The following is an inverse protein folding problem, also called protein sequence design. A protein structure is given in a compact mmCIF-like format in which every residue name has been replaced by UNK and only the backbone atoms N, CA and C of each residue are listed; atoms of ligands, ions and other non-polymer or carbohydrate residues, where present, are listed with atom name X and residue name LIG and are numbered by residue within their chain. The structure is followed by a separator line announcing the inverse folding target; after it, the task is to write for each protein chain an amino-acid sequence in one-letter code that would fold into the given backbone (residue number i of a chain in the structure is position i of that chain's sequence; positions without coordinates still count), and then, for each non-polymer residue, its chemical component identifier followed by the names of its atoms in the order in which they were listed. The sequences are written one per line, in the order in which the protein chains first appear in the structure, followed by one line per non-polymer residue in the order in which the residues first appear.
data_IF_734451290250
#
_entry.id   IF_734451290250
#
_cell.length_a   1.000
_cell.length_b   1.000
_cell.length_c   1.000
_cell.angle_alpha   90.00
_cell.angle_beta   90.00
_cell.angle_gamma   90.00
#
_symmetry.space_group_name_H-M   'P 1'
#
loop_
_entity.id
_entity.type
_entity.pdbx_description
1 polymer ?
#
# COMPACT_ATOMS: atom_id res chain seq x y z
N UNK A 1 11.84 -18.42 -40.23
CA UNK A 1 10.88 -17.74 -40.27
C UNK A 1 10.36 -18.21 -38.76
N UNK A 2 10.39 -17.42 -37.68
CA UNK A 2 10.15 -17.54 -36.59
C UNK A 2 8.84 -18.13 -36.57
N UNK A 3 8.37 -18.77 -35.67
CA UNK A 3 6.77 -19.22 -35.67
C UNK A 3 6.01 -17.99 -35.01
N UNK A 4 5.14 -17.37 -35.51
CA UNK A 4 4.45 -15.72 -35.08
C UNK A 4 3.08 -16.29 -33.75
N UNK A 5 3.52 -16.47 -32.57
CA UNK A 5 1.77 -16.36 -31.39
C UNK A 5 1.66 -15.20 -31.30
N UNK A 6 -0.38 -15.95 -30.28
CA UNK A 6 -0.77 -14.19 -30.07
C UNK A 6 -0.86 -14.37 -28.73
N UNK A 7 -0.21 -13.07 -28.60
CA UNK A 7 -0.53 -12.68 -26.44
C UNK A 7 -1.88 -13.01 -26.15
N UNK A 8 -2.42 -13.71 -24.87
CA UNK A 8 -3.91 -13.34 -24.66
C UNK A 8 -4.05 -12.53 -23.65
N UNK A 9 -2.79 -11.63 -23.00
CA UNK A 9 -3.28 -9.87 -22.05
C UNK A 9 -3.96 -9.07 -23.28
N UNK A 10 -2.93 -8.53 -24.47
CA UNK A 10 -3.19 -7.48 -25.39
C UNK A 10 -3.52 -8.34 -26.66
N UNK A 11 -3.52 -9.43 -27.18
CA UNK A 11 -3.93 -9.84 -28.57
C UNK A 11 -3.02 -9.51 -29.52
N UNK A 12 -1.84 -9.08 -29.67
CA UNK A 12 -0.95 -8.66 -30.38
C UNK A 12 -0.06 -10.31 -30.78
N UNK A 13 0.25 -10.21 -31.74
CA UNK A 13 0.82 -11.24 -32.27
C UNK A 13 2.63 -10.84 -32.28
N UNK A 14 3.34 -12.00 -31.37
CA UNK A 14 4.56 -11.79 -31.63
C UNK A 14 5.38 -13.13 -31.81
N UNK A 15 6.50 -12.67 -31.73
CA UNK A 15 7.50 -13.90 -32.56
C UNK A 15 7.92 -15.01 -31.01
N UNK A 16 7.58 -16.23 -31.05
CA UNK A 16 7.72 -17.06 -30.29
C UNK A 16 9.30 -16.55 -29.45
N UNK A 17 10.34 -16.33 -30.07
CA UNK A 17 11.55 -16.33 -29.50
C UNK A 17 11.91 -15.62 -28.31
N UNK A 18 11.39 -14.94 -28.71
CA UNK A 18 10.94 -13.59 -27.43
C UNK A 18 10.11 -13.52 -26.51
N UNK A 19 9.09 -14.19 -26.96
CA UNK A 19 7.80 -14.69 -25.55
C UNK A 19 8.27 -15.25 -24.43
N UNK A 20 7.64 -14.98 -23.30
CA UNK A 20 7.47 -15.54 -21.97
C UNK A 20 6.44 -16.93 -22.34
N UNK A 21 6.96 -18.19 -22.30
CA UNK A 21 5.60 -18.90 -22.24
C UNK A 21 5.23 -19.49 -20.15
N UNK A 22 4.18 -19.45 -20.76
CA UNK A 22 3.45 -20.02 -19.40
C UNK A 22 2.29 -20.66 -19.08
N UNK A 23 2.12 -22.00 -19.06
CA UNK A 23 0.88 -22.77 -18.81
C UNK A 23 0.63 -23.21 -20.71
N UNK A 24 1.37 -23.25 -21.53
CA UNK A 24 1.15 -23.18 -22.70
C UNK A 24 1.06 -22.10 -23.24
N UNK A 25 0.78 -20.75 -23.04
CA UNK A 25 0.48 -19.75 -23.83
C UNK A 25 2.17 -18.90 -23.90
N UNK A 26 1.86 -18.09 -24.31
CA UNK A 26 2.85 -17.21 -24.41
C UNK A 26 2.78 -15.23 -24.82
N UNK A 27 3.23 -15.07 -23.94
CA UNK A 27 2.99 -13.34 -23.40
C UNK A 27 4.45 -12.28 -24.31
N UNK A 28 3.96 -11.48 -23.91
CA UNK A 28 4.99 -10.52 -23.92
C UNK A 28 5.47 -10.31 -22.31
N UNK A 29 7.09 -9.66 -22.15
CA UNK A 29 7.46 -9.44 -20.68
C UNK A 29 6.51 -8.91 -19.92
N UNK A 30 5.96 -7.14 -20.67
CA UNK A 30 5.62 -6.32 -19.83
C UNK A 30 4.15 -6.83 -19.64
N UNK A 31 3.70 -7.74 -20.52
CA UNK A 31 1.77 -8.24 -20.45
C UNK A 31 1.87 -9.20 -19.25
N UNK A 32 2.94 -10.30 -19.51
CA UNK A 32 3.44 -11.24 -18.35
C UNK A 32 3.30 -10.82 -16.97
N UNK A 33 4.31 -9.47 -16.64
CA UNK A 33 4.40 -9.16 -15.55
C UNK A 33 3.30 -8.47 -14.62
N UNK A 34 2.41 -7.83 -15.54
CA UNK A 34 1.26 -6.61 -15.26
C UNK A 34 0.20 -7.71 -14.95
N UNK A 35 0.45 -8.87 -16.05
CA UNK A 35 -1.04 -10.17 -15.20
C UNK A 35 -0.93 -10.68 -14.47
N UNK A 36 0.49 -11.35 -13.97
CA UNK A 36 1.15 -11.49 -12.84
C UNK A 36 1.14 -10.82 -11.18
N UNK A 37 1.30 -9.66 -11.37
CA UNK A 37 1.21 -8.52 -10.47
C UNK A 37 -0.85 -8.78 -10.29
N UNK A 38 -1.15 -8.42 -11.22
CA UNK A 38 -2.97 -8.28 -10.39
C UNK A 38 -3.39 -9.63 -10.42
N UNK A 39 -3.19 -10.49 -10.32
CA UNK A 39 -3.16 -12.18 -10.40
C UNK A 39 -2.43 -12.12 -8.88
N UNK A 40 -1.75 -11.71 -8.32
CA UNK A 40 -0.99 -11.53 -7.08
C UNK A 40 -1.82 -10.45 -6.15
N UNK A 41 -1.86 -9.51 -6.64
CA UNK A 41 -2.80 -8.35 -6.06
C UNK A 41 -4.22 -8.86 -5.51
N UNK A 42 -5.04 -9.75 -6.47
CA UNK A 42 -5.98 -10.58 -5.72
C UNK A 42 -6.02 -11.26 -5.25
N UNK A 43 -4.93 -12.44 -5.09
CA UNK A 43 -4.86 -12.93 -4.12
C UNK A 43 -4.77 -12.49 -2.69
N UNK A 44 -3.97 -11.31 -2.92
CA UNK A 44 -3.12 -11.12 -1.32
C UNK A 44 -5.05 -10.20 -0.60
N UNK A 45 -5.54 -8.95 -1.69
CA UNK A 45 -6.63 -9.10 -1.30
C UNK A 45 -7.82 -9.94 -0.97
N UNK A 46 -7.63 -11.11 -1.22
CA UNK A 46 -8.87 -12.13 -1.08
C UNK A 46 -8.56 -12.42 0.05
N UNK A 47 -7.35 -13.53 0.44
CA UNK A 47 -6.85 -13.36 1.29
C UNK A 47 -6.86 -12.53 2.60
N UNK A 48 -6.25 -11.61 2.60
CA UNK A 48 -6.86 -10.53 3.73
C UNK A 48 -8.11 -10.18 4.12
N UNK A 49 -9.05 -10.07 3.08
CA UNK A 49 -10.43 -10.09 3.34
C UNK A 49 -11.00 -11.61 3.99
N UNK A 50 -10.37 -12.65 4.13
CA UNK A 50 -10.79 -14.07 4.56
C UNK A 50 -10.09 -13.99 5.61
N UNK A 51 -9.11 -13.55 6.13
CA UNK A 51 -8.27 -13.30 7.65
C UNK A 51 -8.82 -12.46 8.07
N UNK A 52 -9.02 -11.32 7.70
CA UNK A 52 -10.21 -10.22 8.26
C UNK A 52 -11.66 -10.69 9.24
N UNK A 53 -12.11 -11.26 8.31
CA UNK A 53 -13.28 -11.89 8.66
C UNK A 53 -13.83 -13.74 9.19
N UNK A 54 -12.61 -14.08 9.27
CA UNK A 54 -12.49 -15.69 10.08
C UNK A 54 -13.18 -16.32 8.50
N UNK A 55 -13.04 -16.45 7.51
CA UNK A 55 -13.55 -17.21 6.38
C UNK A 55 -12.45 -17.81 5.49
N UNK A 56 -13.23 -19.08 4.95
CA UNK A 56 -12.19 -19.73 3.99
C UNK A 56 -12.26 -19.08 2.46
N UNK A 57 -13.37 -18.54 2.47
CA UNK A 57 -13.75 -17.95 1.13
C UNK A 57 -14.29 -16.25 1.46
N UNK A 58 -14.01 -15.52 0.49
CA UNK A 58 -14.98 -14.38 0.25
C UNK A 58 -16.72 -14.48 -0.17
N UNK A 59 -17.40 -13.69 0.66
CA UNK A 59 -18.93 -14.03 0.26
C UNK A 59 -19.41 -13.38 -1.07
N UNK A 60 -20.30 -13.69 -1.58
CA UNK A 60 -20.79 -13.40 -2.94
C UNK A 60 -20.91 -11.48 -2.88
N UNK A 61 -21.58 -11.18 -1.94
CA UNK A 61 -20.86 -9.72 -1.72
C UNK A 61 -20.29 -9.34 -2.27
N UNK A 62 -19.10 -9.42 -1.36
CA UNK A 62 -18.14 -9.45 -1.05
C UNK A 62 -17.09 -9.21 -2.97
N UNK A 63 -17.50 -10.52 -3.36
CA UNK A 63 -16.99 -10.09 -5.04
C UNK A 63 -17.33 -9.51 -5.48
N UNK A 64 -18.77 -9.49 -5.33
CA UNK A 64 -19.97 -8.42 -5.62
C UNK A 64 -18.83 -7.02 -6.12
N UNK A 65 -18.56 -6.29 -4.49
CA UNK A 65 -18.16 -5.03 -4.51
C UNK A 65 -16.95 -4.57 -5.25
N UNK A 66 -16.21 -5.79 -4.92
CA UNK A 66 -14.61 -5.79 -5.28
C UNK A 66 -15.03 -5.41 -7.02
N UNK A 67 -15.44 -6.12 -7.39
CA UNK A 67 -15.65 -5.85 -8.82
C UNK A 67 -16.67 -4.69 -9.41
N UNK A 68 -17.69 -3.92 -8.29
CA UNK A 68 -18.00 -2.86 -8.12
C UNK A 68 -16.98 -1.62 -8.39
N UNK A 69 -16.06 -1.99 -7.21
CA UNK A 69 -14.63 -1.06 -7.26
C UNK A 69 -14.20 -0.54 -8.32
N UNK A 70 -13.89 -1.85 -9.47
CA UNK A 70 -13.25 -1.82 -9.77
C UNK A 70 -13.92 -1.20 -11.10
N UNK A 71 -15.25 -1.38 -11.88
CA UNK A 71 -15.63 -1.08 -13.23
C UNK A 71 -16.22 0.21 -12.64
N UNK A 72 -16.58 0.27 -11.74
CA UNK A 72 -17.41 2.02 -11.46
C UNK A 72 -16.51 3.10 -10.76
N UNK A 73 -15.93 2.82 -10.07
CA UNK A 73 -14.52 3.35 -9.16
C UNK A 73 -13.42 3.68 -9.64
N UNK A 74 -13.14 2.40 -10.88
CA UNK A 74 -12.05 2.75 -11.64
C UNK A 74 -10.82 2.03 -10.14
N UNK A 75 -10.71 1.58 -9.05
CA UNK A 75 -9.87 1.06 -8.03
C UNK A 75 -9.18 0.22 -8.56
N UNK A 76 -7.88 -0.06 -8.34
CA UNK A 76 -7.14 -0.80 -8.22
C UNK A 76 -7.07 -1.97 -7.15
N UNK A 77 -6.89 -3.23 -7.79
CA UNK A 77 -7.05 -4.26 -6.30
C UNK A 77 -6.24 -3.98 -4.99
N UNK A 78 -5.24 -3.46 -5.21
CA UNK A 78 -3.73 -3.24 -4.25
C UNK A 78 -4.55 -1.91 -3.39
N UNK A 79 -4.82 -1.00 -4.24
CA UNK A 79 -6.06 0.00 -3.95
C UNK A 79 -6.94 -0.29 -2.95
N UNK A 80 -7.88 -1.05 -3.10
CA UNK A 80 -8.78 -1.78 -2.58
C UNK A 80 -8.21 -2.42 -1.07
N UNK A 81 -7.39 -3.05 -1.18
CA UNK A 81 -6.73 -4.24 0.04
C UNK A 81 -5.98 -2.91 1.15
N UNK A 82 -5.30 -1.73 0.63
CA UNK A 82 -4.42 -0.58 1.55
C UNK A 82 -5.45 0.20 1.91
N UNK A 83 -7.58 0.37 1.62
CA UNK A 83 -8.16 0.83 2.25
C UNK A 83 -8.70 0.20 2.94
N UNK A 84 -8.60 -1.06 2.94
CA UNK A 84 -9.66 -2.02 4.27
C UNK A 84 -8.19 -1.74 5.57
N UNK A 85 -6.95 -2.25 5.02
CA UNK A 85 -5.70 -1.93 5.93
C UNK A 85 -5.83 -0.96 6.92
N UNK A 86 -5.82 0.43 5.95
CA UNK A 86 -5.89 1.83 6.77
C UNK A 86 -7.64 1.81 7.57
N UNK A 87 -8.60 1.02 7.33
CA UNK A 87 -9.82 0.95 8.04
C UNK A 87 -9.11 0.26 9.45
N UNK A 88 -9.23 -1.22 9.15
CA UNK A 88 -9.13 -1.97 10.33
C UNK A 88 -7.79 -1.99 10.63
N UNK A 89 -6.32 -1.74 10.18
CA UNK A 89 -5.54 -1.79 11.25
C UNK A 89 -4.70 -0.54 11.54
N UNK A 90 -4.97 0.56 11.07
CA UNK A 90 -4.31 1.95 11.28
C UNK A 90 -5.91 3.06 11.95
N UNK A 91 -6.93 2.67 11.64
CA UNK A 91 -7.88 3.52 12.74
C UNK A 91 -8.85 2.24 13.46
N UNK A 92 -7.48 1.19 14.04
CA UNK A 92 -8.33 0.61 14.66
C UNK A 92 -9.97 0.19 14.82
N UNK A 93 -10.45 0.19 13.92
CA UNK A 93 -11.92 -0.84 13.86
C UNK A 93 -12.23 -2.27 13.43
N UNK A 94 -13.43 -2.48 14.28
CA UNK A 94 -13.41 -3.89 14.60
C UNK A 94 -14.63 -4.54 12.91
N UNK A 95 -14.07 -5.41 12.82
CA UNK A 95 -14.73 -5.54 11.31
C UNK A 95 -15.94 -6.51 12.07
N UNK A 96 -17.42 -6.68 11.56
CA UNK A 96 -18.82 -6.65 11.83
C UNK A 96 -19.16 -7.86 10.90
N UNK A 97 -19.45 -9.11 11.51
CA UNK A 97 -20.10 -9.97 11.39
C UNK A 97 -21.57 -9.86 9.86
N UNK A 98 -21.24 -10.78 8.89
CA UNK A 98 -22.54 -9.85 7.80
C UNK A 98 -22.29 -8.57 6.85
N UNK A 99 -21.22 -8.27 7.51
CA UNK A 99 -20.90 -6.96 6.70
C UNK A 99 -20.02 -7.02 5.63
N UNK A 100 -20.45 -6.33 4.55
CA UNK A 100 -19.25 -6.19 3.18
C UNK A 100 -18.03 -5.25 3.36
N UNK A 101 -17.27 -5.38 1.95
CA UNK A 101 -16.10 -4.29 2.46
C UNK A 101 -16.96 -2.57 1.40
N UNK A 102 -18.10 -2.47 2.30
CA UNK A 102 -19.00 -1.44 1.59
C UNK A 102 -18.53 -0.27 1.95
N UNK A 103 -17.31 0.29 3.21
CA UNK A 103 -16.36 1.01 3.08
C UNK A 103 -15.35 1.56 2.58
N UNK A 104 -14.80 0.87 1.45
CA UNK A 104 -13.67 1.34 1.17
C UNK A 104 -14.01 2.26 0.30
N UNK A 105 -15.12 3.14 -0.92
CA UNK A 105 -15.19 4.12 -1.24
C UNK A 105 -14.79 5.52 -0.25
N UNK A 106 -15.47 4.96 0.49
CA UNK A 106 -14.99 6.48 2.00
C UNK A 106 -14.13 6.49 2.44
N UNK A 107 -13.21 5.92 2.28
CA UNK A 107 -11.57 5.90 2.96
C UNK A 107 -10.53 5.37 1.97
N UNK A 108 -10.69 5.24 0.58
CA UNK A 108 -9.83 5.10 -0.20
C UNK A 108 -9.06 6.14 -0.20
N UNK A 109 -9.93 7.05 -0.48
CA UNK A 109 -8.46 8.90 -0.76
C UNK A 109 -7.65 9.03 0.84
N UNK A 110 -8.27 8.71 1.82
CA UNK A 110 -7.89 8.99 2.91
C UNK A 110 -6.80 7.87 3.31
N UNK A 111 -6.63 6.73 2.88
CA UNK A 111 -5.92 5.38 2.84
C UNK A 111 -4.72 5.90 2.02
N UNK A 112 -5.09 6.30 0.70
CA UNK A 112 -4.21 7.03 -0.02
C UNK A 112 -3.62 8.03 0.02
N UNK A 113 -3.67 9.18 0.55
CA UNK A 113 -3.01 9.86 1.15
C UNK A 113 -2.03 9.75 2.58
N UNK A 114 -2.72 8.86 3.31
CA UNK A 114 -1.83 8.18 4.27
C UNK A 114 -0.43 7.49 3.98
N UNK A 115 -0.49 6.58 2.81
CA UNK A 115 0.20 5.99 2.35
C UNK A 115 1.49 6.43 2.01
N UNK A 116 1.11 7.45 0.94
CA UNK A 116 1.78 8.22 0.31
C UNK A 116 2.22 9.75 1.57
N UNK A 117 1.52 9.77 2.23
CA UNK A 117 2.44 10.41 3.27
C UNK A 117 3.57 9.44 4.04
N UNK A 118 3.47 7.95 4.00
CA UNK A 118 3.96 7.36 4.91
C UNK A 118 5.44 7.43 3.96
N UNK A 119 5.55 6.55 2.75
CA UNK A 119 6.46 6.63 1.45
C UNK A 119 7.18 7.72 1.85
N UNK A 120 6.50 9.00 1.45
CA UNK A 120 7.40 10.06 1.43
C UNK A 120 8.85 10.17 2.71
N UNK A 121 7.64 10.58 4.17
CA UNK A 121 8.59 10.42 5.77
C UNK A 121 9.47 9.67 5.42
N UNK A 122 9.35 8.34 4.91
CA UNK A 122 10.30 6.82 4.76
C UNK A 122 11.29 6.73 3.77
N UNK A 123 11.17 7.67 2.49
CA UNK A 123 12.03 8.26 1.65
C UNK A 123 12.89 9.10 2.27
N UNK A 124 12.60 10.32 2.91
CA UNK A 124 13.04 11.15 3.70
C UNK A 124 14.30 11.05 4.48
N UNK A 125 14.02 10.27 5.40
CA UNK A 125 14.81 9.51 6.42
C UNK A 125 15.75 8.36 6.05
N UNK A 126 15.60 7.65 4.34
CA UNK A 126 16.83 6.62 4.21
C UNK A 126 17.75 7.58 3.58
N UNK A 127 17.21 8.96 2.76
CA UNK A 127 18.04 9.83 2.16
C UNK A 127 19.16 10.62 3.38
N UNK A 128 20.21 10.06 3.16
CA UNK A 128 21.43 10.77 4.44
C UNK A 128 21.77 12.20 3.89
N UNK A 129 20.74 12.57 2.70
CA UNK A 129 21.65 13.90 1.72
C UNK A 129 20.56 15.62 2.53
N UNK A 130 19.63 14.79 3.02
CA UNK A 130 19.06 15.65 3.47
C UNK A 130 18.85 16.38 5.12
N UNK A 131 19.97 15.64 5.79
CA UNK A 131 20.20 16.26 7.09
C UNK A 131 20.61 17.62 7.22
N UNK A 132 20.00 18.84 6.36
CA UNK A 132 20.87 20.12 6.89
C UNK A 132 20.88 20.04 8.58
N UNK A 133 22.02 19.66 8.92
CA UNK A 133 21.98 20.32 10.60
C UNK A 133 22.05 21.90 10.57
N UNK A 134 20.84 22.25 10.67
CA UNK A 134 21.15 24.01 11.07
C UNK A 134 22.33 23.90 12.04
N UNK A 135 23.04 24.81 12.09
CA UNK A 135 24.12 24.84 13.47
C UNK A 135 23.31 25.91 14.08
N UNK A 136 22.34 25.88 14.84
CA UNK A 136 22.25 26.66 15.72
C UNK A 136 23.62 27.18 16.50
N UNK A 137 24.06 28.47 16.42
CA UNK A 137 24.92 29.03 16.90
C UNK A 137 24.39 29.79 17.87
N UNK A 138 24.51 29.38 18.93
CA UNK A 138 23.83 30.16 20.66
C UNK A 138 24.86 31.10 21.12
N UNK A 139 25.01 32.72 20.53
CA UNK A 139 25.60 33.42 21.66
C UNK A 139 25.13 33.65 22.77
N UNK A 140 25.52 33.19 23.78
CA UNK A 140 24.96 33.01 25.10
C UNK A 140 25.79 34.14 25.87
N UNK A 141 25.20 35.13 26.06
CA UNK A 141 25.49 36.17 26.97
C UNK A 141 25.92 35.91 27.85
N UNK A 142 26.93 35.78 28.17
CA UNK A 142 27.74 36.25 30.50
C UNK A 142 26.62 36.81 30.55
N UNK A 143 25.05 36.80 31.61
CA UNK A 143 24.67 37.36 31.94
C UNK A 143 25.32 37.00 33.52
N UNK A 144 25.52 37.75 34.29
CA UNK A 144 26.09 37.73 35.80
C UNK A 144 25.19 36.57 36.79
N UNK A 145 26.10 35.47 36.96
CA UNK A 145 25.56 34.18 37.43
C UNK A 145 25.11 34.85 38.66
N UNK A 146 23.61 35.03 39.33
CA UNK A 146 23.37 34.68 40.37
C UNK A 146 23.50 33.34 41.41
N UNK A 147 24.22 33.34 42.36
CA UNK A 147 24.18 32.24 42.79
C UNK A 147 22.97 31.47 43.45
N UNK A 148 22.80 30.33 42.63
CA UNK A 148 21.88 30.35 43.25
C UNK A 148 21.98 28.62 44.36
N UNK A 149 21.79 28.46 45.04
CA UNK A 149 21.66 27.56 46.58
C UNK A 149 21.32 25.80 45.86
N UNK A 150 21.91 25.06 45.85
CA UNK A 150 21.73 23.46 45.61
C UNK A 150 19.88 23.61 45.97
N UNK A 151 19.23 23.07 45.34
CA UNK A 151 17.99 22.27 45.73
C UNK A 151 18.35 21.18 45.30
N UNK A 152 18.22 20.45 46.76
CA UNK A 152 17.99 19.04 46.84
C UNK A 152 16.14 18.33 46.51
N UNK A 153 16.46 17.39 45.28
CA UNK A 153 15.36 16.56 44.71
C UNK A 153 15.15 15.79 45.94
N UNK A 154 15.66 15.61 47.27
CA UNK A 154 15.07 14.79 47.60
C UNK A 154 13.95 15.56 49.11
N UNK A 155 13.88 16.47 48.79
CA UNK A 155 12.99 17.60 49.36
C UNK A 155 11.32 17.93 47.98
N UNK A 156 11.41 17.17 47.25
CA UNK A 156 9.87 16.57 46.36
C UNK A 156 9.26 15.58 46.60
#
# INVERSE_FOLDING_TARGET
MGRQVKCPYCETKLDKDSAIPYKKRYYHEKCFNTWKQESDHRKELIQYICNLYGLTSPTGMMLKQIKEFQEEYGYKLKGIELALRYFYETLDNQPREGDGIGIVPFVYDEAKRHYIRQKAIRKSAEDPKNHKREEITLVIKKGMRKKRGLVDISTL
#
